data_IF_393737770540
#
_entry.id   IF_393737770540
#
_cell.length_a   1.000
_cell.length_b   1.000
_cell.length_c   1.000
_cell.angle_alpha   90.00
_cell.angle_beta   90.00
_cell.angle_gamma   90.00
#
_symmetry.space_group_name_H-M   'P 1'
#
loop_
_entity.id
_entity.type
_entity.pdbx_description
1 polymer ?
#
# COMPACT_ATOMS: atom_id res chain seq x y z
N UNK A 1 21.62 -7.55 -11.13
CA UNK A 1 21.06 -7.77 -9.88
C UNK A 1 20.14 -9.07 -10.39
N UNK A 2 20.46 -9.93 -9.38
CA UNK A 2 19.49 -11.55 -10.10
C UNK A 2 18.27 -10.77 -9.84
N UNK A 3 17.55 -11.71 -10.72
CA UNK A 3 16.01 -11.36 -11.49
C UNK A 3 14.93 -12.56 -12.14
N UNK A 4 14.30 -12.80 -11.69
CA UNK A 4 13.42 -13.70 -11.78
C UNK A 4 12.07 -13.72 -12.30
N UNK A 5 10.94 -14.48 -12.87
CA UNK A 5 9.61 -14.19 -13.46
C UNK A 5 9.44 -15.51 -13.36
N UNK A 6 8.33 -15.39 -12.89
CA UNK A 6 7.67 -16.71 -12.48
C UNK A 6 8.07 -17.93 -11.91
N UNK A 7 8.96 -17.31 -10.92
CA UNK A 7 10.14 -18.63 -10.01
C UNK A 7 11.15 -18.79 -10.69
N UNK A 8 11.23 -18.34 -12.05
CA UNK A 8 12.51 -18.90 -13.13
C UNK A 8 13.14 -17.65 -13.01
N UNK A 9 14.81 -17.68 -13.30
CA UNK A 9 15.97 -16.66 -13.12
C UNK A 9 17.10 -17.15 -12.53
N UNK A 10 17.94 -16.09 -11.81
CA UNK A 10 18.95 -16.37 -11.10
C UNK A 10 18.79 -15.66 -10.04
N UNK A 11 19.63 -16.34 -8.61
CA UNK A 11 19.42 -15.60 -7.20
C UNK A 11 20.89 -15.40 -6.47
N UNK A 12 20.87 -15.02 -5.54
CA UNK A 12 22.09 -15.31 -4.46
C UNK A 12 21.87 -16.25 -3.35
N UNK A 13 22.09 -16.89 -3.26
CA UNK A 13 22.63 -17.95 -1.74
C UNK A 13 23.64 -18.12 -1.10
N UNK A 14 22.96 -18.10 -0.01
CA UNK A 14 23.88 -18.17 1.29
C UNK A 14 25.10 -17.03 1.18
N UNK A 15 25.40 -16.28 2.31
CA UNK A 15 25.84 -14.95 3.05
C UNK A 15 27.06 -15.50 3.90
N UNK A 16 28.56 -15.47 3.47
CA UNK A 16 29.53 -15.78 3.84
C UNK A 16 30.32 -14.35 3.83
N UNK A 17 31.34 -14.07 4.77
CA UNK A 17 32.36 -12.82 5.47
C UNK A 17 31.19 -11.72 5.18
N UNK A 18 30.35 -11.78 5.85
CA UNK A 18 29.14 -10.74 6.02
C UNK A 18 30.50 -9.18 6.37
N UNK A 19 30.73 -8.31 6.13
CA UNK A 19 30.89 -7.30 6.59
C UNK A 19 30.08 -5.36 6.84
N UNK A 20 29.27 -5.48 7.59
CA UNK A 20 28.77 -4.12 7.97
C UNK A 20 28.95 -2.60 8.40
N UNK A 21 28.45 -1.81 7.81
CA UNK A 21 29.58 -0.04 8.13
C UNK A 21 28.32 0.41 7.56
N UNK A 22 28.47 1.79 8.14
CA UNK A 22 27.77 3.32 8.42
C UNK A 22 28.05 3.45 6.70
N UNK A 23 27.53 4.17 5.80
CA UNK A 23 27.92 5.04 4.92
C UNK A 23 27.01 5.37 3.90
N UNK A 24 26.94 6.41 3.10
CA UNK A 24 25.94 7.24 2.08
C UNK A 24 25.89 5.95 0.77
N UNK A 25 24.98 5.55 0.36
CA UNK A 25 24.93 4.47 -0.72
C UNK A 25 24.79 5.81 -1.80
N UNK A 26 25.78 5.25 -2.86
CA UNK A 26 26.01 5.73 -3.84
C UNK A 26 24.70 5.52 -5.06
N UNK A 27 23.78 5.02 -4.74
CA UNK A 27 22.55 4.72 -5.82
C UNK A 27 21.59 5.74 -5.06
N UNK A 28 21.07 5.75 -3.99
CA UNK A 28 20.13 6.43 -3.48
C UNK A 28 20.23 7.79 -2.48
N UNK A 29 21.75 8.04 -2.70
CA UNK A 29 22.37 9.35 -1.87
C UNK A 29 21.80 9.81 -0.51
N UNK A 30 21.05 8.42 0.23
CA UNK A 30 20.85 7.68 1.68
C UNK A 30 22.06 7.84 2.65
N UNK A 31 22.14 8.09 3.36
CA UNK A 31 22.90 7.25 4.81
C UNK A 31 22.13 6.30 5.33
N UNK A 32 22.83 5.10 5.00
CA UNK A 32 22.44 3.77 5.44
C UNK A 32 23.43 2.61 5.59
N UNK A 33 23.20 1.85 5.99
CA UNK A 33 23.80 0.83 6.47
C UNK A 33 24.22 0.05 5.23
N UNK A 34 25.44 -0.43 5.04
CA UNK A 34 26.09 -0.95 4.12
C UNK A 34 26.58 -2.26 4.44
N UNK A 35 26.14 -3.13 3.58
CA UNK A 35 26.51 -4.71 3.94
C UNK A 35 27.60 -5.03 2.70
N UNK A 36 28.87 -5.38 2.75
CA UNK A 36 29.52 -6.55 2.43
C UNK A 36 29.66 -8.04 2.20
N UNK A 37 29.15 -9.20 1.21
CA UNK A 37 29.40 -10.39 1.47
C UNK A 37 29.44 -11.08 0.69
N UNK A 38 30.50 -12.51 0.45
CA UNK A 38 30.75 -13.83 -0.20
C UNK A 38 29.09 -14.20 -0.40
N UNK A 39 28.99 -14.46 -1.75
CA UNK A 39 27.30 -15.55 -2.45
C UNK A 39 27.69 -16.21 -3.20
N UNK A 40 27.11 -17.45 -3.02
CA UNK A 40 26.71 -17.96 -4.78
C UNK A 40 25.74 -17.38 -5.43
N UNK A 41 25.82 -17.24 -6.56
CA UNK A 41 24.96 -16.62 -8.00
C UNK A 41 24.56 -17.84 -8.42
N UNK A 42 22.91 -18.76 -8.63
CA UNK A 42 22.49 -19.47 -8.86
C UNK A 42 21.76 -18.86 -9.85
N UNK A 43 21.14 -19.62 -11.07
CA UNK A 43 19.93 -20.63 -11.68
C UNK A 43 19.03 -20.85 -10.73
N UNK A 44 17.74 -20.00 -10.99
CA UNK A 44 16.43 -20.42 -10.10
C UNK A 44 15.05 -21.22 -10.51
N UNK A 45 14.90 -21.97 -9.99
CA UNK A 45 13.52 -22.74 -11.08
C UNK A 45 12.42 -22.41 -9.54
N UNK A 46 11.59 -22.32 -10.11
CA UNK A 46 9.91 -22.20 -8.60
C UNK A 46 11.12 -21.85 -7.15
N UNK A 47 11.98 -20.34 -7.59
CA UNK A 47 12.13 -19.85 -6.63
C UNK A 47 13.22 -20.35 -5.56
N UNK A 48 13.72 -22.08 -5.96
CA UNK A 48 14.49 -22.60 -5.23
C UNK A 48 16.16 -22.48 -6.32
N UNK A 49 17.44 -22.17 -5.86
CA UNK A 49 18.44 -22.27 -6.69
C UNK A 49 18.81 -23.87 -6.95
N UNK A 50 19.20 -23.98 -8.18
CA UNK A 50 19.37 -25.28 -8.65
C UNK A 50 20.73 -25.26 -8.98
N UNK A 51 21.22 -24.11 -9.81
CA UNK A 51 22.34 -24.59 -10.86
C UNK A 51 23.05 -23.34 -10.16
N UNK A 52 24.61 -23.71 -9.47
CA UNK A 52 25.96 -22.82 -8.92
C UNK A 52 26.09 -22.15 -10.77
N UNK A 53 26.40 -20.87 -11.04
CA UNK A 53 26.82 -19.58 -11.43
C UNK A 53 28.56 -19.38 -11.63
N UNK A 54 28.51 -19.06 -10.02
CA UNK A 54 29.74 -18.99 -9.40
C UNK A 54 29.66 -18.32 -8.40
N UNK A 55 30.82 -18.02 -7.68
CA UNK A 55 30.63 -17.18 -6.65
C UNK A 55 31.21 -15.55 -7.00
N UNK A 56 30.67 -15.16 -6.24
CA UNK A 56 30.29 -13.62 -6.09
C UNK A 56 30.88 -12.41 -4.91
N UNK A 57 31.22 -11.75 -4.39
CA UNK A 57 31.79 -10.76 -3.79
C UNK A 57 30.79 -9.45 -4.00
N UNK A 58 29.94 -9.28 -3.35
CA UNK A 58 28.73 -8.47 -2.96
C UNK A 58 29.52 -7.13 -2.46
N UNK A 59 28.85 -5.71 -2.92
CA UNK A 59 29.77 -4.36 -2.41
C UNK A 59 28.61 -3.80 -1.69
N UNK A 60 28.56 -3.15 -0.40
CA UNK A 60 28.23 -1.67 -0.40
C UNK A 60 26.17 -2.20 -0.39
N UNK A 61 25.81 -2.90 -0.09
CA UNK A 61 24.21 -3.61 -0.11
C UNK A 61 23.75 -2.61 0.57
N UNK A 62 23.13 -1.80 0.16
CA UNK A 62 21.88 -0.71 0.86
C UNK A 62 21.00 -1.16 1.78
N UNK A 63 20.77 -0.90 2.94
CA UNK A 63 19.95 -1.44 3.41
C UNK A 63 17.87 -1.03 2.90
N UNK A 64 18.38 0.48 2.75
CA UNK A 64 17.53 1.31 2.16
C UNK A 64 16.51 0.58 0.60
N UNK A 65 17.78 0.81 -0.46
CA UNK A 65 17.09 0.94 -1.98
C UNK A 65 17.75 -0.69 -2.38
N UNK A 66 18.27 -1.87 -1.48
CA UNK A 66 18.71 -2.69 -2.11
C UNK A 66 19.74 -2.97 -3.05
N UNK A 67 20.10 -2.01 -3.48
CA UNK A 67 21.28 -2.19 -4.69
C UNK A 67 22.90 -2.21 -3.91
N UNK A 68 23.29 -2.30 -4.95
CA UNK A 68 24.72 -2.77 -5.25
C UNK A 68 25.67 -3.32 -5.71
N UNK A 69 27.26 -3.23 -5.91
CA UNK A 69 28.23 -3.53 -6.89
C UNK A 69 28.16 -4.91 -6.62
N UNK A 70 28.73 -5.96 -7.43
CA UNK A 70 29.09 -7.44 -7.70
C UNK A 70 30.15 -7.30 -8.44
N UNK A 71 31.49 -8.22 -8.02
CA UNK A 71 32.54 -8.96 -8.62
C UNK A 71 32.95 -10.11 -8.59
N UNK A 72 33.34 -11.03 -9.66
CA UNK A 72 33.86 -11.85 -9.00
C UNK A 72 34.83 -12.23 -8.03
N UNK A 73 34.58 -13.22 -7.45
CA UNK A 73 35.00 -13.31 -6.16
C UNK A 73 36.47 -13.57 -6.02
N UNK A 74 36.93 -14.56 -6.97
CA UNK A 74 38.34 -14.34 -7.34
C UNK A 74 39.05 -13.25 -7.99
N UNK A 75 38.39 -12.38 -8.42
CA UNK A 75 38.77 -11.16 -9.19
C UNK A 75 38.94 -9.74 -8.30
N UNK A 76 38.30 -10.19 -7.06
CA UNK A 76 37.69 -9.01 -6.18
C UNK A 76 39.59 -9.71 -4.76
N UNK A 77 39.31 -11.17 -5.22
CA UNK A 77 40.58 -11.78 -4.09
C UNK A 77 41.95 -11.60 -4.82
N UNK A 78 42.13 -11.26 -6.10
CA UNK A 78 43.51 -10.99 -6.82
C UNK A 78 43.29 -9.57 -6.61
N UNK A 79 42.54 -8.55 -6.58
CA UNK A 79 42.58 -7.09 -6.75
C UNK A 79 42.85 -7.40 -4.85
N UNK A 80 42.38 -7.39 -3.50
CA UNK A 80 42.77 -7.40 -2.53
C UNK A 80 44.49 -7.65 -2.84
N UNK A 81 44.82 -8.71 -2.82
CA UNK A 81 46.43 -9.50 -2.74
C UNK A 81 46.98 -8.34 -3.54
N UNK A 82 47.21 -7.86 -4.42
CA UNK A 82 47.94 -6.58 -5.25
C UNK A 82 47.69 -5.64 -4.90
N UNK A 83 46.44 -4.93 -3.77
CA UNK A 83 46.50 -4.14 -2.86
C UNK A 83 47.56 -3.97 -1.47
N UNK A 84 47.13 -5.16 -1.14
CA UNK A 84 47.77 -5.66 -0.37
C UNK A 84 49.59 -5.91 -0.21
N UNK A 85 50.00 -6.48 -1.27
CA UNK A 85 51.19 -6.59 -1.69
C UNK A 85 51.96 -5.09 -2.29
N UNK A 86 51.53 -4.33 -2.38
CA UNK A 86 51.64 -2.80 -3.04
C UNK A 86 51.69 -1.94 -1.87
N UNK A 87 50.68 -1.72 -0.89
CA UNK A 87 50.79 -1.24 0.18
C UNK A 87 51.94 -1.38 1.80
N UNK A 88 52.11 -3.08 1.70
CA UNK A 88 53.31 -3.58 2.40
C UNK A 88 54.31 -3.41 1.44
N UNK A 89 54.60 -3.25 0.49
CA UNK A 89 55.91 -3.19 -0.32
C UNK A 89 56.16 -1.18 -0.12
N UNK A 90 55.16 -0.73 -0.18
CA UNK A 90 55.17 1.30 0.24
C UNK A 90 55.76 1.30 1.71
N UNK A 91 54.92 0.19 2.79
CA UNK A 91 55.94 0.50 4.63
C UNK A 91 57.02 0.46 4.37
N UNK A 92 57.54 -0.75 3.89
CA UNK A 92 58.66 -1.21 3.83
C UNK A 92 59.82 -0.29 3.18
N UNK A 93 59.03 0.52 2.08
CA UNK A 93 60.40 1.37 1.78
C UNK A 93 59.87 2.54 2.13
N UNK A 94 59.19 2.84 2.93
CA UNK A 94 58.87 4.13 3.71
C UNK A 94 58.21 3.67 5.18
N UNK A 95 59.26 3.04 5.83
CA UNK A 95 58.84 2.85 7.60
C UNK A 95 58.38 3.83 8.41
N UNK A 96 59.00 5.07 8.36
CA UNK A 96 58.61 6.12 9.19
C UNK A 96 57.60 6.81 7.96
N UNK A 97 56.95 6.74 6.97
CA UNK A 97 55.68 7.68 6.46
C UNK A 97 54.65 7.23 7.34
N UNK A 98 53.54 7.81 8.02
CA UNK A 98 51.69 7.41 8.53
C UNK A 98 51.19 7.09 7.37
N UNK A 99 51.19 8.27 6.47
CA UNK A 99 50.56 7.70 5.03
C UNK A 99 50.54 6.03 4.65
N UNK A 100 52.04 5.82 4.67
CA UNK A 100 52.21 4.42 4.22
C UNK A 100 51.59 3.59 4.87
N UNK A 101 51.83 3.69 6.46
CA UNK A 101 51.41 2.94 7.71
C UNK A 101 49.86 2.54 7.50
N UNK A 102 49.23 3.85 7.61
CA UNK A 102 47.48 4.04 7.38
C UNK A 102 46.79 3.80 6.31
N UNK A 103 47.96 3.73 5.16
CA UNK A 103 47.31 2.79 3.93
C UNK A 103 47.25 1.26 4.25
N UNK A 104 48.53 0.95 4.64
CA UNK A 104 48.45 -0.68 5.20
C UNK A 104 47.38 -1.03 5.89
N UNK A 105 47.24 -0.43 7.33
CA UNK A 105 46.08 -0.92 7.36
C UNK A 105 44.42 -0.70 6.79
N UNK A 106 44.29 0.17 6.19
CA UNK A 106 43.17 0.51 5.96
C UNK A 106 43.20 -0.97 4.88
N UNK A 107 43.91 -1.13 4.16
CA UNK A 107 44.29 -2.27 2.93
C UNK A 107 43.69 -3.51 3.65
N UNK A 108 44.45 -3.84 5.31
CA UNK A 108 44.21 -5.32 5.72
C UNK A 108 43.30 -5.45 6.14
N UNK A 109 41.94 -4.02 6.68
CA UNK A 109 40.63 -3.59 7.72
C UNK A 109 39.93 -3.95 6.47
N UNK A 110 40.02 -3.46 5.36
CA UNK A 110 38.93 -3.86 4.10
C UNK A 110 39.09 -4.94 3.45
N UNK A 111 40.84 -5.90 3.77
CA UNK A 111 40.15 -7.35 3.32
C UNK A 111 40.25 -7.79 4.58
N UNK A 112 39.46 -7.71 5.56
CA UNK A 112 38.74 -8.20 6.12
C UNK A 112 39.89 -8.93 7.38
N UNK A 113 41.13 -8.83 7.19
CA UNK A 113 42.33 -9.64 8.24
C UNK A 113 42.47 -8.53 8.79
N UNK A 114 41.54 -8.73 10.39
CA UNK A 114 41.48 -7.90 11.08
C UNK A 114 42.46 -8.12 12.37
N UNK A 115 43.08 -9.20 12.53
CA UNK A 115 44.11 -9.34 13.27
C UNK A 115 45.60 -8.45 12.92
N UNK A 116 45.75 -8.81 11.64
CA UNK A 116 47.00 -7.91 10.47
C UNK A 116 46.44 -6.15 10.78
N UNK A 117 45.49 -6.10 10.79
CA UNK A 117 44.80 -4.69 10.89
C UNK A 117 45.08 -4.12 11.77
N UNK A 118 45.07 -5.09 12.87
CA UNK A 118 45.29 -4.80 14.59
C UNK A 118 46.37 -4.68 14.81
N UNK A 119 47.40 -5.19 14.35
CA UNK A 119 49.32 -5.39 14.90
C UNK A 119 49.62 -4.40 13.74
N UNK A 120 49.31 -3.67 12.39
CA UNK A 120 49.43 -2.13 12.01
C UNK A 120 49.12 -0.85 13.08
N UNK A 121 47.90 -1.41 13.55
CA UNK A 121 47.16 -0.08 14.47
C UNK A 121 47.93 0.23 15.32
N UNK A 122 48.47 -0.96 16.31
CA UNK A 122 49.97 -0.69 17.20
C UNK A 122 50.98 -0.28 16.80
N UNK A 123 51.46 -0.68 15.90
CA UNK A 123 52.46 0.27 14.86
C UNK A 123 52.65 1.53 14.95
N UNK A 124 51.05 1.71 14.30
CA UNK A 124 50.98 2.99 14.18
C UNK A 124 51.00 3.85 15.38
N UNK A 125 50.52 3.09 16.21
CA UNK A 125 50.07 3.46 17.71
C UNK A 125 51.65 3.80 18.68
N UNK A 126 52.75 3.04 18.82
CA UNK A 126 54.05 2.82 18.82
C UNK A 126 55.13 3.78 18.05
N UNK A 127 54.96 3.78 16.86
CA UNK A 127 56.13 4.50 16.13
C UNK A 127 55.37 5.98 15.81
N UNK A 128 54.33 5.98 15.73
CA UNK A 128 53.93 7.46 15.53
C UNK A 128 53.06 8.34 16.66
N UNK A 129 53.57 7.97 17.64
CA UNK A 129 53.09 7.96 19.32
C UNK A 129 53.46 9.35 19.05
N UNK A 130 53.88 10.71 18.94
CA UNK A 130 53.97 12.25 18.83
C UNK A 130 53.35 12.57 18.07
N UNK A 131 52.50 11.73 16.92
CA UNK A 131 52.00 12.25 15.93
C UNK A 131 50.34 12.66 15.94
N UNK A 132 50.02 13.99 15.94
CA UNK A 132 48.13 14.03 15.97
C UNK A 132 47.26 13.31 15.14
N UNK A 133 48.29 13.38 13.54
CA UNK A 133 47.21 12.47 12.06
C UNK A 133 47.21 10.88 12.55
N UNK A 134 47.85 10.42 13.23
CA UNK A 134 48.11 9.32 13.97
C UNK A 134 47.22 8.96 14.74
N UNK A 135 47.23 9.56 15.71
CA UNK A 135 45.90 9.15 17.65
C UNK A 135 44.61 10.03 16.75
N UNK A 136 44.60 10.60 15.88
CA UNK A 136 43.21 11.36 15.35
C UNK A 136 42.36 9.96 14.35
N UNK A 137 43.48 9.56 13.27
CA UNK A 137 43.28 8.35 12.68
C UNK A 137 42.84 7.20 13.13
N UNK A 138 43.77 6.90 14.49
CA UNK A 138 43.29 5.73 15.68
C UNK A 138 41.54 6.02 16.02
N UNK A 139 42.03 7.21 16.70
CA UNK A 139 40.73 7.03 17.14
C UNK A 139 39.32 7.19 16.11
N UNK A 140 39.36 7.69 15.47
CA UNK A 140 37.97 7.20 14.15
C UNK A 140 38.08 5.80 14.16
N UNK A 141 39.33 5.26 13.84
CA UNK A 141 38.91 3.76 13.21
C UNK A 141 38.55 3.08 14.49
N UNK A 142 38.72 3.49 15.73
CA UNK A 142 38.22 2.60 16.96
C UNK A 142 36.96 3.07 17.14
N UNK A 143 36.37 4.22 16.68
CA UNK A 143 34.79 4.58 17.05
C UNK A 143 33.98 3.21 15.53
N UNK A 144 34.47 3.19 14.45
CA UNK A 144 34.14 2.66 13.50
C UNK A 144 34.00 1.63 13.76
N UNK A 145 35.05 0.73 14.63
CA UNK A 145 35.07 -1.19 14.57
C UNK A 145 34.26 -1.00 16.63
N UNK A 146 33.32 0.17 16.61
CA UNK A 146 32.88 -0.07 18.14
C UNK A 146 33.44 -0.23 19.51
N UNK A 147 34.73 0.42 19.43
CA UNK A 147 35.88 0.71 20.51
C UNK A 147 35.92 1.96 21.36
N UNK A 148 34.82 2.15 21.88
CA UNK A 148 34.56 3.65 22.35
C UNK A 148 35.80 3.95 23.45
N UNK A 149 36.26 3.55 24.02
CA UNK A 149 37.05 3.77 25.01
C UNK A 149 38.41 4.18 24.89
N UNK A 150 39.01 3.20 23.83
CA UNK A 150 40.45 3.17 22.65
C UNK A 150 40.07 4.88 22.09
N UNK A 151 39.03 4.34 20.98
CA UNK A 151 38.46 6.15 20.41
C UNK A 151 38.83 6.85 21.40
N UNK A 152 38.43 7.00 22.82
CA UNK A 152 38.67 8.35 23.49
C UNK A 152 40.21 8.11 24.30
N UNK A 153 40.69 7.09 24.39
CA UNK A 153 42.16 7.66 24.49
C UNK A 153 43.42 7.89 23.29
N UNK A 154 43.07 7.78 21.88
CA UNK A 154 43.51 8.27 21.23
C UNK A 154 43.07 9.65 21.16
N UNK A 155 41.80 10.18 20.59
CA UNK A 155 41.72 11.41 20.59
C UNK A 155 42.15 12.42 21.71
N UNK A 156 42.09 11.75 23.29
CA UNK A 156 42.68 12.94 24.08
C UNK A 156 44.39 12.87 23.74
N UNK A 157 44.71 11.92 23.50
CA UNK A 157 46.46 12.11 23.06
C UNK A 157 46.47 12.86 21.79
N UNK A 158 45.74 12.83 20.86
CA UNK A 158 45.66 13.71 19.54
C UNK A 158 45.67 15.39 20.00
N UNK A 159 44.59 15.15 20.89
CA UNK A 159 44.43 16.83 21.28
C UNK A 159 45.26 17.26 22.13
N UNK A 160 46.42 16.40 23.18
CA UNK A 160 47.33 16.67 23.78
C UNK A 160 48.57 16.99 22.90
N UNK A 161 48.82 16.85 21.90
CA UNK A 161 49.87 16.59 20.90
C UNK A 161 49.25 18.43 20.24
N UNK A 162 48.41 17.95 19.23
CA UNK A 162 47.86 19.91 18.83
C UNK A 162 46.27 20.23 19.69
N UNK A 163 46.68 21.09 21.30
CA UNK A 163 45.99 21.68 21.74
C UNK A 163 44.90 22.59 21.04
N UNK A 164 45.47 23.28 19.83
CA UNK A 164 44.77 24.71 19.14
C UNK A 164 44.89 23.95 18.10
N UNK A 165 44.91 23.13 17.91
CA UNK A 165 44.14 22.28 16.39
C UNK A 165 42.61 22.27 16.46
N UNK A 166 41.98 22.94 15.48
CA UNK A 166 40.70 22.93 15.38
C UNK A 166 39.77 21.55 15.10
N UNK A 167 40.42 20.37 14.87
CA UNK A 167 39.91 19.11 14.32
C UNK A 167 39.93 18.47 15.58
N UNK A 168 41.28 18.82 16.20
CA UNK A 168 41.63 18.36 17.89
C UNK A 168 40.12 18.97 19.40
N UNK A 169 40.28 20.02 18.56
CA UNK A 169 39.17 20.87 19.51
C UNK A 169 37.95 19.84 19.95
N UNK A 170 37.49 19.95 18.25
CA UNK A 170 36.47 19.32 18.10
C UNK A 170 36.29 17.77 18.59
N UNK A 171 36.85 17.21 18.45
CA UNK A 171 36.90 15.86 18.68
C UNK A 171 36.91 15.88 19.79
N UNK A 172 38.19 16.59 21.26
CA UNK A 172 37.75 16.73 22.20
C UNK A 172 36.15 17.33 23.03
N UNK A 173 36.13 17.90 22.04
CA UNK A 173 34.25 18.03 22.33
C UNK A 173 33.34 17.19 22.58
N UNK A 174 33.96 15.85 21.27
CA UNK A 174 32.50 14.92 21.12
C UNK A 174 33.20 13.95 22.23
N UNK A 175 34.38 13.71 22.94
CA UNK A 175 34.76 12.87 24.00
C UNK A 175 34.18 13.54 25.36
N UNK A 176 33.98 14.80 25.56
CA UNK A 176 33.53 15.02 26.81
C UNK A 176 31.94 15.22 26.37
N UNK A 177 31.59 15.07 25.68
CA UNK A 177 29.56 14.63 25.20
C UNK A 177 29.65 13.26 25.82
N UNK A 178 30.67 12.74 25.42
CA UNK A 178 30.55 11.33 25.48
C UNK A 178 30.52 10.61 26.80
N UNK A 179 31.55 11.59 27.80
CA UNK A 179 31.57 11.60 28.99
C UNK A 179 30.67 12.09 29.98
N UNK A 180 29.54 13.10 29.48
CA UNK A 180 28.68 13.56 30.05
C UNK A 180 29.19 14.61 30.87
N UNK A 181 30.38 15.25 30.30
CA UNK A 181 31.16 16.54 31.00
C UNK A 181 30.43 17.67 29.72
N UNK A 182 29.36 18.24 29.55
CA UNK A 182 28.00 18.68 28.91
C UNK A 182 28.50 20.33 28.94
N UNK A 183 28.78 20.97 30.01
CA UNK A 183 29.66 22.65 30.29
C UNK A 183 30.72 22.15 29.77
N UNK A 184 31.78 21.40 30.08
CA UNK A 184 32.81 21.54 29.28
C UNK A 184 33.09 21.15 27.96
N UNK A 185 32.14 20.60 27.49
CA UNK A 185 31.83 20.15 26.01
C UNK A 185 31.15 21.43 25.39
N UNK A 186 31.01 22.29 25.80
CA UNK A 186 30.11 23.14 25.22
C UNK A 186 31.01 24.47 25.46
N UNK A 187 31.62 24.77 26.69
CA UNK A 187 32.92 25.55 26.59
C UNK A 187 33.89 25.36 25.02
N UNK A 188 34.56 24.03 24.94
CA UNK A 188 35.15 23.48 23.93
C UNK A 188 35.03 23.90 22.48
N UNK A 189 32.85 24.34 22.40
CA UNK A 189 32.48 24.39 21.23
C UNK A 189 32.47 25.76 20.99
N UNK A 190 32.51 26.75 22.17
CA UNK A 190 32.40 28.20 22.12
C UNK A 190 32.86 28.90 20.85
N UNK A 191 34.12 28.66 20.38
CA UNK A 191 34.67 29.20 19.51
C UNK A 191 34.01 28.39 17.98
N UNK A 192 33.20 27.82 17.74
CA UNK A 192 33.08 27.10 16.57
C UNK A 192 31.69 27.20 16.84
N UNK A 193 30.91 28.24 17.20
CA UNK A 193 29.29 28.24 16.31
C UNK A 193 29.14 29.02 15.52
N UNK A 194 27.93 28.96 14.84
CA UNK A 194 27.52 29.33 13.56
C UNK A 194 28.22 30.37 12.97
N UNK A 195 28.66 31.28 13.20
CA UNK A 195 29.55 32.31 12.74
C UNK A 195 31.01 31.66 12.42
N UNK A 196 31.83 30.57 12.74
CA UNK A 196 32.76 30.11 12.21
C UNK A 196 32.42 28.81 11.37
N UNK A 197 33.89 29.31 10.50
CA UNK A 197 34.18 28.22 9.49
C UNK A 197 33.80 26.64 9.99
N UNK A 198 34.22 26.64 10.97
CA UNK A 198 34.84 25.10 11.72
C UNK A 198 33.11 24.57 12.27
N UNK A 199 32.15 25.47 12.23
CA UNK A 199 31.01 24.93 12.67
C UNK A 199 30.32 23.59 11.89
N UNK A 200 29.99 22.79 12.72
CA UNK A 200 29.03 21.23 12.45
C UNK A 200 27.69 21.19 13.38
N UNK A 201 27.12 21.93 12.56
CA UNK A 201 25.28 21.51 13.59
C UNK A 201 25.15 20.16 13.62
N UNK A 202 25.80 18.86 13.47
CA UNK A 202 26.18 17.57 14.40
C UNK A 202 26.19 17.32 15.55
N UNK A 203 27.35 18.27 15.73
CA UNK A 203 28.26 18.21 17.15
C UNK A 203 26.90 19.20 18.53
N UNK A 204 26.31 19.79 17.99
CA UNK A 204 25.55 20.63 18.35
C UNK A 204 23.96 20.27 18.77
N UNK A 205 23.71 19.39 18.12
CA UNK A 205 22.99 18.76 17.65
C UNK A 205 23.36 17.41 19.15
N UNK A 206 24.08 17.18 18.78
CA UNK A 206 25.16 15.82 19.97
C UNK A 206 25.24 16.50 21.33
N UNK A 207 25.52 17.86 21.43
CA UNK A 207 25.27 18.53 22.97
C UNK A 207 24.23 19.08 23.29
N UNK A 208 23.48 19.11 22.23
CA UNK A 208 21.93 19.44 22.64
C UNK A 208 20.92 18.04 23.07
N UNK A 209 21.34 17.14 23.00
CA UNK A 209 20.91 15.74 23.03
C UNK A 209 21.42 15.25 24.41
N UNK A 210 22.85 15.77 24.34
CA UNK A 210 23.21 15.27 25.86
C UNK A 210 22.70 16.27 27.19
N UNK A 211 22.76 17.34 26.58
CA UNK A 211 22.05 18.44 27.50
C UNK A 211 20.48 17.91 28.22
N UNK A 212 19.59 17.66 26.62
CA UNK A 212 18.13 16.91 27.22
C UNK A 212 18.50 15.21 28.12
N UNK A 213 19.33 14.66 27.60
CA UNK A 213 19.55 13.31 27.93
C UNK A 213 19.58 13.74 30.02
N UNK A 214 20.24 14.44 29.82
CA UNK A 214 21.33 14.90 31.50
C UNK A 214 19.52 15.44 32.30
N UNK A 215 18.73 16.06 31.77
CA UNK A 215 17.47 16.68 32.18
C UNK A 215 17.66 18.10 32.14
N UNK A 216 18.62 18.83 31.53
CA UNK A 216 19.02 20.62 31.49
C UNK A 216 18.39 20.93 30.21
N UNK A 217 17.22 20.61 30.44
CA UNK A 217 16.51 21.27 28.83
C UNK A 217 16.32 22.44 28.60
N UNK A 218 16.69 23.65 29.50
CA UNK A 218 16.74 24.99 29.15
C UNK A 218 17.93 25.05 28.32
N UNK A 219 19.19 24.66 28.72
CA UNK A 219 19.98 24.44 27.93
C UNK A 219 20.08 23.88 26.36
N UNK A 220 19.13 22.41 26.71
CA UNK A 220 19.05 21.84 25.30
C UNK A 220 18.03 22.22 24.38
N UNK A 221 17.07 23.24 24.80
CA UNK A 221 15.97 23.85 24.12
C UNK A 221 16.73 25.46 23.50
N UNK A 222 18.15 26.36 24.48
CA UNK A 222 18.68 27.09 23.13
C UNK A 222 19.46 26.72 22.23
N UNK A 223 20.10 25.46 22.40
CA UNK A 223 20.60 25.01 21.37
C UNK A 223 19.97 24.56 20.16
N UNK A 224 18.65 23.62 20.67
CA UNK A 224 17.68 23.50 19.51
C UNK A 224 16.95 24.59 18.83
N UNK A 225 16.85 25.77 19.50
CA UNK A 225 16.88 26.92 19.00
C UNK A 225 17.41 27.48 17.89
N UNK A 226 19.00 27.50 18.04
CA UNK A 226 19.72 27.52 17.05
C UNK A 226 19.90 26.96 16.25
N UNK A 227 20.08 26.08 16.42
CA UNK A 227 20.25 25.09 15.46
C UNK A 227 18.86 24.82 14.23
N UNK A 228 17.73 25.51 15.08
CA UNK A 228 16.55 25.85 14.08
C UNK A 228 16.44 27.12 13.38
N UNK A 229 17.17 27.86 13.91
CA UNK A 229 17.70 29.29 13.28
C UNK A 229 18.33 29.09 12.08
N UNK A 230 19.80 28.53 12.30
CA UNK A 230 20.52 28.59 11.53
C UNK A 230 20.77 27.57 10.33
N UNK A 231 20.55 26.36 10.89
CA UNK A 231 20.11 25.03 10.01
C UNK A 231 19.10 24.31 9.67
N UNK A 232 18.19 24.95 8.45
CA UNK A 232 17.15 24.67 7.98
C UNK A 232 16.93 23.13 7.80
N UNK A 233 18.17 22.73 7.01
CA UNK A 233 18.08 21.26 6.53
C UNK A 233 18.28 20.14 7.96
N UNK A 234 18.50 20.69 8.53
CA UNK A 234 18.37 19.85 10.48
C UNK A 234 17.48 19.68 10.68
N UNK A 235 16.71 20.67 10.85
CA UNK A 235 15.55 20.83 11.58
C UNK A 235 14.20 19.93 10.63
N UNK A 236 15.04 19.90 9.24
CA UNK A 236 13.86 18.69 8.33
C UNK A 236 13.63 17.49 8.77
N UNK A 237 14.73 16.98 9.73
CA UNK A 237 14.45 15.75 10.18
C UNK A 237 14.22 15.01 11.35
N UNK A 238 13.62 13.79 11.23
CA UNK A 238 12.68 13.48 11.80
C UNK A 238 13.44 12.79 13.38
N UNK A 239 14.55 12.94 13.57
CA UNK A 239 15.00 12.65 14.72
C UNK A 239 14.76 14.12 15.18
N UNK A 240 15.91 15.57 15.16
CA UNK A 240 15.59 16.71 15.70
C UNK A 240 13.90 17.05 16.19
N UNK A 241 13.54 17.13 14.81
CA UNK A 241 11.26 17.07 15.22
C UNK A 241 11.08 16.65 16.70
N UNK A 242 10.89 15.41 16.64
CA UNK A 242 11.22 14.32 18.10
C UNK A 242 11.75 14.44 19.22
N UNK A 243 13.37 15.10 19.37
CA UNK A 243 13.97 15.64 20.13
C UNK A 243 13.71 17.04 20.46
N UNK A 244 13.11 18.00 19.68
CA UNK A 244 12.75 19.35 20.19
C UNK A 244 11.29 18.82 20.57
N UNK A 245 10.67 18.45 20.35
CA UNK A 245 9.41 17.86 21.04
C UNK A 245 9.04 17.64 22.81
N UNK A 246 10.37 16.64 22.77
CA UNK A 246 10.31 15.85 24.05
C UNK A 246 11.41 16.96 25.11
N UNK A 247 11.78 18.18 24.82
CA UNK A 247 12.51 19.24 25.11
C UNK A 247 11.07 20.51 25.63
N UNK A 248 10.55 20.85 24.62
CA UNK A 248 9.76 21.64 24.67
C UNK A 248 8.58 20.95 25.70
N UNK A 249 8.23 19.91 25.94
CA UNK A 249 7.52 19.53 27.03
C UNK A 249 7.68 19.75 28.67
N UNK A 250 9.01 19.45 28.82
CA UNK A 250 9.28 20.01 29.61
C UNK A 250 10.26 21.33 30.17
N UNK A 251 10.15 22.21 29.19
CA UNK A 251 10.63 23.49 29.68
C UNK A 251 9.11 24.59 29.52
N UNK A 252 9.12 25.36 30.42
CA UNK A 252 8.04 26.16 30.86
C UNK A 252 8.02 27.02 29.65
N UNK A 253 8.97 27.15 28.92
CA UNK A 253 9.03 28.02 27.50
C UNK A 253 7.78 28.51 27.01
N UNK A 254 7.64 30.09 26.15
CA UNK A 254 6.33 30.26 25.38
C UNK A 254 6.67 29.91 24.31
N UNK A 255 7.95 30.14 23.78
CA UNK A 255 8.18 30.03 22.75
C UNK A 255 8.66 28.73 22.02
N UNK A 256 7.30 28.21 21.26
CA UNK A 256 8.23 26.71 20.26
C UNK A 256 8.85 26.87 19.55
N UNK A 257 9.73 26.47 19.41
CA UNK A 257 10.60 25.97 18.28
C UNK A 257 9.64 25.54 16.78
N UNK A 258 9.18 24.48 17.06
CA UNK A 258 8.33 24.09 16.02
C UNK A 258 6.90 24.12 16.00
N UNK A 259 6.14 24.99 15.46
CA UNK A 259 4.70 25.17 14.82
C UNK A 259 3.85 23.60 15.08
N UNK A 260 2.53 23.69 16.11
CA UNK A 260 2.18 22.76 16.28
C UNK A 260 1.12 22.35 14.70
N UNK A 261 0.77 21.27 13.92
CA UNK A 261 0.70 20.86 13.28
C UNK A 261 -0.83 20.98 12.85
N UNK A 262 -1.68 21.66 12.79
CA UNK A 262 -2.70 22.11 12.50
C UNK A 262 -3.97 20.54 12.25
N UNK A 263 -4.86 21.30 13.24
CA UNK A 263 -5.59 20.23 13.49
C UNK A 263 -6.35 19.12 12.16
N UNK A 264 -7.05 20.32 11.72
CA UNK A 264 -7.22 19.76 10.19
C UNK A 264 -6.19 18.77 9.51
N UNK A 265 -4.80 18.93 9.33
CA UNK A 265 -3.86 18.46 8.77
C UNK A 265 -3.64 16.66 9.37
N UNK A 266 -4.53 16.56 10.65
CA UNK A 266 -3.78 15.50 10.98
C UNK A 266 -4.65 14.83 10.87
N UNK A 267 -3.93 13.14 10.31
CA UNK A 267 -4.49 11.64 9.11
C UNK A 267 -5.74 11.60 9.75
N UNK A 268 -5.92 11.07 11.42
CA UNK A 268 -6.96 10.73 11.92
C UNK A 268 -8.46 12.02 11.31
N UNK A 269 -8.03 12.98 11.63
CA UNK A 269 -9.21 14.22 11.11
C UNK A 269 -9.78 13.84 9.69
N UNK A 270 -8.41 14.00 8.86
CA UNK A 270 -8.82 13.56 7.43
C UNK A 270 -9.77 12.31 7.26
N UNK A 271 -9.49 11.21 8.05
CA UNK A 271 -9.95 9.67 8.06
C UNK A 271 -11.57 9.80 8.20
N UNK A 272 -11.57 10.56 9.53
CA UNK A 272 -13.25 11.06 9.88
C UNK A 272 -13.91 11.76 8.76
N UNK A 273 -13.65 12.54 8.18
CA UNK A 273 -14.18 13.54 6.98
C UNK A 273 -14.74 12.15 5.81
N UNK A 274 -13.54 11.76 5.77
CA UNK A 274 -13.97 10.69 4.44
C UNK A 274 -15.19 9.78 4.88
N UNK A 275 -15.00 8.89 6.35
CA UNK A 275 -15.85 8.03 6.56
C UNK A 275 -17.26 9.20 6.89
N UNK A 276 -17.60 10.01 7.33
CA UNK A 276 -19.22 10.98 7.14
C UNK A 276 -19.43 11.07 6.05
N UNK A 277 -18.54 11.73 4.97
CA UNK A 277 -18.63 11.26 3.45
C UNK A 277 -19.25 9.73 2.78
N UNK A 278 -18.95 9.37 3.32
CA UNK A 278 -19.40 8.00 2.77
C UNK A 278 -20.11 7.62 3.33
N UNK A 279 -20.61 7.15 4.85
CA UNK A 279 -21.82 7.30 5.42
C UNK A 279 -23.05 8.30 4.95
N UNK A 280 -22.59 9.41 4.66
CA UNK A 280 -23.80 10.13 3.81
C UNK A 280 -24.24 9.89 2.48
N UNK A 281 -22.96 9.81 1.38
CA UNK A 281 -23.76 8.79 0.33
C UNK A 281 -24.14 7.32 0.67
N UNK A 282 -24.17 6.33 1.58
CA UNK A 282 -24.98 5.30 1.86
C UNK A 282 -26.26 5.73 2.08
N UNK A 283 -26.52 6.57 2.90
CA UNK A 283 -27.62 7.05 3.63
C UNK A 283 -28.26 8.19 2.33
N UNK A 284 -27.71 8.56 1.58
CA UNK A 284 -28.70 9.35 0.44
C UNK A 284 -29.37 8.15 -0.96
N UNK A 285 -28.06 7.51 -1.07
CA UNK A 285 -28.99 6.14 -2.05
C UNK A 285 -29.95 5.32 -1.02
N UNK A 286 -29.63 4.78 0.22
CA UNK A 286 -30.58 4.19 0.87
C UNK A 286 -32.44 4.91 0.76
N UNK A 287 -31.84 6.03 0.74
CA UNK A 287 -33.32 7.21 1.02
C UNK A 287 -33.74 7.73 -0.32
N UNK A 288 -32.62 7.64 -1.36
CA UNK A 288 -33.83 7.45 -3.02
C UNK A 288 -33.96 6.67 -2.93
N UNK A 289 -33.27 5.03 -3.40
CA UNK A 289 -33.46 3.81 -3.33
C UNK A 289 -35.36 3.43 -2.69
N UNK A 290 -35.14 4.28 -1.06
CA UNK A 290 -36.60 3.63 -0.60
C UNK A 290 -38.14 4.45 -1.45
N UNK A 291 -37.85 5.60 -1.97
CA UNK A 291 -38.53 6.32 -2.64
C UNK A 291 -39.06 5.97 -3.87
N UNK A 292 -38.42 5.02 -4.50
CA UNK A 292 -38.12 4.62 -6.00
C UNK A 292 -37.70 3.58 -6.07
N UNK A 293 -39.02 2.37 -5.70
CA UNK A 293 -38.63 1.11 -6.17
C UNK A 293 -39.60 0.88 -7.94
N UNK A 294 -38.81 0.14 -8.75
CA UNK A 294 -39.40 0.06 -10.10
C UNK A 294 -40.35 -1.24 -9.47
N UNK A 295 -41.62 -1.17 -10.69
CA UNK A 295 -42.28 -2.00 -10.51
C UNK A 295 -42.66 -1.99 -11.75
N UNK A 296 -43.22 -3.54 -12.35
CA UNK A 296 -43.44 -3.26 -14.20
C UNK A 296 -45.21 -3.99 -14.09
N UNK A 297 -45.81 -3.24 -14.50
CA UNK A 297 -47.36 -3.94 -14.81
C UNK A 297 -47.37 -3.94 -16.34
N UNK A 298 -47.70 -5.48 -16.51
CA UNK A 298 -47.61 -6.19 -17.87
C UNK A 298 -48.78 -6.10 -18.21
N UNK A 299 -49.42 -6.21 -19.54
CA UNK A 299 -50.51 -6.69 -20.15
C UNK A 299 -50.62 -7.43 -21.08
N UNK A 300 -51.30 -8.90 -21.07
CA UNK A 300 -51.56 -9.79 -21.89
C UNK A 300 -52.65 -9.96 -23.08
N UNK A 301 -53.61 -8.51 -22.51
CA UNK A 301 -54.83 -8.44 -23.66
C UNK A 301 -54.34 -7.73 -24.92
N UNK A 302 -55.05 -7.96 -25.87
CA UNK A 302 -55.05 -7.63 -27.36
C UNK A 302 -55.70 -5.74 -27.25
N UNK A 303 -56.32 -5.69 -25.95
CA UNK A 303 -56.64 -4.08 -26.02
C UNK A 303 -55.76 -3.34 -24.51
N UNK A 304 -55.58 -2.17 -24.43
CA UNK A 304 -54.91 -1.37 -23.51
C UNK A 304 -56.00 -1.83 -21.93
N UNK A 305 -54.71 -1.72 -20.66
CA UNK A 305 -55.60 -1.76 -19.65
C UNK A 305 -55.13 -0.63 -18.84
N UNK A 306 -56.41 0.40 -17.85
CA UNK A 306 -55.79 1.01 -16.83
C UNK A 306 -56.03 0.61 -15.94
N UNK A 307 -54.84 0.27 -14.82
CA UNK A 307 -54.53 -0.01 -13.51
C UNK A 307 -54.25 1.16 -12.90
N UNK A 308 -54.96 1.32 -11.85
CA UNK A 308 -54.88 2.38 -10.72
C UNK A 308 -53.87 1.53 -9.47
N UNK A 309 -52.62 1.74 -9.03
CA UNK A 309 -51.67 1.97 -8.21
C UNK A 309 -51.86 2.68 -7.24
N UNK A 310 -52.81 2.47 -6.18
CA UNK A 310 -52.76 3.25 -4.85
C UNK A 310 -53.78 4.48 -5.33
N UNK A 311 -53.48 5.77 -5.78
CA UNK A 311 -54.00 6.28 -6.63
C UNK A 311 -53.85 7.06 -7.50
N UNK A 312 -52.67 6.16 -8.54
CA UNK A 312 -51.85 6.63 -9.82
C UNK A 312 -52.65 6.38 -10.91
N UNK A 313 -53.15 6.17 -11.96
CA UNK A 313 -53.84 5.88 -13.15
C UNK A 313 -52.70 5.00 -13.77
N UNK A 314 -52.63 3.67 -14.27
CA UNK A 314 -51.26 3.74 -15.27
C UNK A 314 -52.18 2.74 -16.27
N UNK A 315 -51.82 3.75 -17.27
CA UNK A 315 -52.24 2.75 -18.53
C UNK A 315 -51.06 1.87 -19.52
N UNK A 316 -51.41 0.60 -19.68
CA UNK A 316 -50.44 -0.65 -20.02
C UNK A 316 -50.94 -0.75 -21.68
N UNK A 317 -50.21 -0.43 -22.36
CA UNK A 317 -50.49 -0.89 -24.20
C UNK A 317 -50.71 -2.50 -24.40
N UNK A 318 -51.70 -2.86 -24.70
CA UNK A 318 -51.65 -3.61 -25.67
C UNK A 318 -50.63 -4.99 -25.24
N UNK A 319 -50.69 -6.36 -25.03
CA UNK A 319 -49.51 -6.95 -25.14
C UNK A 319 -48.11 -6.65 -24.76
N UNK A 320 -48.09 -5.92 -23.72
CA UNK A 320 -46.88 -4.97 -22.88
C UNK A 320 -46.85 -4.55 -21.74
N UNK A 321 -45.61 -3.95 -21.70
CA UNK A 321 -45.80 -3.25 -20.37
C UNK A 321 -45.63 -1.89 -20.35
N UNK A 322 -45.45 -1.57 -19.19
CA UNK A 322 -45.25 -0.35 -18.34
C UNK A 322 -44.76 -0.38 -16.73
N UNK A 323 -43.00 0.98 -16.77
CA UNK A 323 -42.47 0.63 -15.55
C UNK A 323 -43.73 1.56 -14.91
N UNK A 324 -43.34 1.67 -13.79
CA UNK A 324 -43.78 2.50 -12.40
C UNK A 324 -42.78 2.49 -11.24
N UNK A 325 -43.02 3.54 -10.66
CA UNK A 325 -41.92 3.83 -9.66
C UNK A 325 -42.66 4.29 -8.44
N UNK A 326 -42.57 3.10 -6.95
CA UNK A 326 -43.47 3.11 -6.06
C UNK A 326 -42.21 3.30 -4.44
N UNK A 327 -42.86 4.07 -3.63
CA UNK A 327 -42.18 3.84 -2.12
C UNK A 327 -42.02 2.74 -2.02
N UNK A 328 -41.27 2.00 -1.10
CA UNK A 328 -41.03 1.31 -0.38
C UNK A 328 -42.83 1.18 0.80
N UNK A 329 -43.26 0.45 1.13
CA UNK A 329 -44.87 0.01 1.79
C UNK A 329 -45.30 -0.81 1.45
N UNK A 330 -46.91 -0.69 1.79
CA UNK A 330 -47.81 -1.47 1.53
C UNK A 330 -48.62 -0.96 -0.02
N UNK A 331 -48.48 -1.34 -0.91
CA UNK A 331 -49.38 -0.60 -2.13
C UNK A 331 -50.58 -1.46 -2.56
N UNK A 332 -51.70 -0.69 -3.08
CA UNK A 332 -53.51 -1.40 -3.66
C UNK A 332 -52.87 -1.41 -4.78
N UNK A 333 -53.43 -2.06 -5.53
CA UNK A 333 -53.89 -2.36 -7.09
C UNK A 333 -54.83 -2.97 -7.58
N UNK A 334 -55.45 -2.22 -8.32
CA UNK A 334 -57.35 -2.21 -8.82
C UNK A 334 -57.08 -1.72 -10.34
N UNK A 335 -57.74 -2.48 -11.08
CA UNK A 335 -57.92 -2.74 -12.53
C UNK A 335 -59.49 -2.11 -12.70
N UNK A 336 -59.12 -0.79 -13.53
CA UNK A 336 -60.29 -0.41 -14.09
C UNK A 336 -61.09 -0.11 -15.42
N UNK A 337 -60.22 -0.56 -16.59
CA UNK A 337 -60.43 -0.54 -17.61
C UNK A 337 -59.69 -2.03 -18.36
N UNK A 338 -60.69 -2.92 -19.31
CA UNK A 338 -61.79 -2.50 -19.74
C UNK A 338 -62.74 -3.28 -18.78
N UNK A 339 -63.72 -2.61 -18.44
CA UNK A 339 -64.79 -2.89 -17.90
C UNK A 339 -65.42 -4.02 -17.30
N UNK A 340 -65.30 -4.93 -18.53
CA UNK A 340 -65.81 -6.11 -18.19
C UNK A 340 -64.72 -7.39 -17.23
N UNK A 341 -63.31 -7.33 -17.95
CA UNK A 341 -62.44 -7.49 -17.24
C UNK A 341 -62.33 -7.36 -16.02
N UNK A 342 -61.88 -5.81 -15.37
CA UNK A 342 -62.54 -5.43 -13.88
C UNK A 342 -63.58 -5.50 -13.07
N UNK A 343 -64.57 -6.15 -13.73
CA UNK A 343 -65.80 -7.17 -12.91
C UNK A 343 -65.05 -8.39 -12.41
N UNK A 344 -63.73 -8.73 -13.02
CA UNK A 344 -63.54 -10.50 -12.54
C UNK A 344 -62.35 -10.64 -11.66
N UNK A 345 -61.49 -8.93 -11.97
CA UNK A 345 -60.78 -9.18 -10.68
C UNK A 345 -60.98 -8.26 -9.79
N UNK A 346 -60.80 -8.80 -8.68
CA UNK A 346 -60.33 -7.70 -7.60
C UNK A 346 -59.22 -6.96 -7.15
N UNK A 347 -59.60 -6.17 -6.86
CA UNK A 347 -58.17 -5.32 -6.19
C UNK A 347 -57.77 -6.16 -5.06
N UNK A 348 -55.98 -5.81 -5.05
CA UNK A 348 -55.44 -6.91 -4.08
C UNK A 348 -54.31 -5.61 -3.88
N UNK A 349 -52.89 -6.17 -2.64
CA UNK A 349 -52.34 -5.61 -2.37
C UNK A 349 -51.22 -6.08 -2.31
N UNK A 350 -49.92 -5.59 -2.36
CA UNK A 350 -48.37 -5.99 -2.53
C UNK A 350 -47.49 -5.29 -1.55
N UNK A 351 -46.51 -5.62 -1.47
CA UNK A 351 -45.87 -5.16 -0.28
C UNK A 351 -44.05 -4.51 -0.75
N UNK A 352 -43.62 -3.70 -0.38
CA UNK A 352 -42.20 -3.67 -1.22
C UNK A 352 -41.64 -3.12 0.20
N UNK A 353 -40.50 -3.98 1.08
CA UNK A 353 -39.81 -3.85 1.80
C UNK A 353 -38.15 -3.82 1.80
N UNK A 354 -37.26 -3.08 2.46
CA UNK A 354 -35.81 -3.62 2.48
C UNK A 354 -35.38 -2.95 3.52
N UNK A 355 -34.33 -3.79 4.61
CA UNK A 355 -33.67 -3.44 5.45
C UNK A 355 -32.68 -2.39 5.11
N UNK A 356 -32.49 -1.28 5.89
CA UNK A 356 -31.58 0.15 5.58
C UNK A 356 -30.26 -0.51 5.05
N UNK A 357 -29.63 -1.68 5.40
CA UNK A 357 -28.46 -1.81 4.82
C UNK A 357 -28.45 -3.00 3.78
N UNK A 358 -29.38 -3.39 3.51
CA UNK A 358 -29.65 -4.26 2.06
C UNK A 358 -30.14 -3.61 1.34
N UNK A 359 -31.20 -2.60 1.17
CA UNK A 359 -31.63 -1.79 -0.16
C UNK A 359 -30.64 -1.15 -0.98
N UNK A 360 -29.84 -0.92 -0.94
CA UNK A 360 -28.74 -0.78 -1.49
C UNK A 360 -28.54 -1.56 -2.77
N UNK A 361 -27.98 -2.73 -2.12
CA UNK A 361 -28.11 -4.00 -3.05
C UNK A 361 -29.18 -4.95 -3.20
N UNK A 362 -30.29 -4.38 -2.66
CA UNK A 362 -31.56 -4.95 -2.74
C UNK A 362 -32.41 -4.90 -4.55
N UNK A 363 -32.28 -5.69 -5.44
CA UNK A 363 -32.64 -5.62 -6.86
C UNK A 363 -34.07 -6.32 -7.50
N UNK A 364 -34.82 -6.68 -6.03
CA UNK A 364 -35.66 -7.13 -6.27
C UNK A 364 -36.47 -6.70 -7.56
N UNK A 365 -37.20 -7.22 -8.64
CA UNK A 365 -37.50 -6.66 -9.53
C UNK A 365 -39.85 -7.24 -9.38
N UNK A 366 -40.49 -6.40 -9.48
CA UNK A 366 -41.68 -6.01 -8.90
C UNK A 366 -42.29 -6.65 -10.47
N UNK A 367 -43.08 -7.16 -10.46
CA UNK A 367 -43.70 -7.59 -11.99
C UNK A 367 -45.30 -7.75 -11.26
N UNK A 368 -46.49 -7.17 -12.18
CA UNK A 368 -47.82 -7.01 -11.52
C UNK A 368 -48.47 -7.20 -12.81
N UNK A 369 -49.45 -8.64 -12.76
CA UNK A 369 -50.47 -8.68 -13.63
C UNK A 369 -51.64 -8.50 -13.64
N UNK A 370 -52.54 -7.38 -13.79
CA UNK A 370 -53.80 -7.14 -12.55
C UNK A 370 -54.93 -7.61 -13.85
N UNK A 371 -54.77 -7.96 -14.52
CA UNK A 371 -55.64 -8.99 -15.37
C UNK A 371 -55.40 -10.43 -15.45
N UNK A 372 -54.40 -11.33 -15.16
CA UNK A 372 -53.76 -12.37 -14.95
C UNK A 372 -53.58 -13.05 -16.16
N UNK A 373 -53.44 -12.41 -17.19
CA UNK A 373 -53.66 -12.44 -18.71
C UNK A 373 -51.98 -12.50 -19.75
N UNK A 374 -51.05 -12.20 -18.99
CA UNK A 374 -49.74 -12.03 -19.38
C UNK A 374 -49.02 -13.66 -19.34
N UNK A 375 -48.59 -14.07 -20.21
CA UNK A 375 -47.13 -14.91 -20.26
C UNK A 375 -46.12 -14.72 -20.59
N UNK A 376 -45.11 -14.52 -19.61
CA UNK A 376 -43.93 -13.95 -19.81
C UNK A 376 -42.80 -14.82 -19.34
N UNK A 377 -42.00 -15.05 -20.09
CA UNK A 377 -40.14 -15.86 -19.48
C UNK A 377 -39.04 -15.62 -19.19
N UNK A 378 -38.82 -16.09 -18.02
CA UNK A 378 -37.31 -15.91 -17.06
C UNK A 378 -36.37 -16.57 -18.01
N UNK A 379 -35.60 -15.82 -18.37
CA UNK A 379 -34.45 -16.06 -19.59
C UNK A 379 -33.25 -15.75 -18.65
N UNK A 380 -32.47 -16.99 -19.29
CA UNK A 380 -31.05 -17.14 -18.59
C UNK A 380 -30.14 -17.42 -19.91
N UNK A 381 -29.11 -16.51 -19.93
CA UNK A 381 -27.92 -16.33 -20.25
C UNK A 381 -26.92 -16.46 -19.46
N UNK A 382 -25.55 -17.48 -20.73
CA UNK A 382 -24.51 -17.61 -19.70
C UNK A 382 -23.53 -16.83 -21.11
N UNK A 383 -22.49 -16.07 -20.16
CA UNK A 383 -21.07 -15.70 -21.14
C UNK A 383 -19.98 -16.06 -20.65
N UNK A 384 -19.38 -16.23 -21.91
CA UNK A 384 -17.88 -17.02 -21.58
C UNK A 384 -16.84 -16.74 -22.32
N UNK A 385 -16.05 -16.72 -22.09
CA UNK A 385 -14.36 -15.98 -23.09
C UNK A 385 -14.36 -16.68 -24.08
N UNK A 386 -14.66 -18.44 -23.83
CA UNK A 386 -14.42 -19.26 -24.90
C UNK A 386 -15.56 -19.87 -25.69
N UNK A 387 -15.25 -19.32 -26.55
CA UNK A 387 -16.08 -19.53 -27.89
C UNK A 387 -16.75 -21.19 -28.45
N UNK A 388 -15.70 -22.26 -27.96
CA UNK A 388 -15.88 -23.25 -28.24
C UNK A 388 -17.57 -24.35 -27.44
N UNK A 389 -18.09 -22.99 -26.45
CA UNK A 389 -18.99 -23.63 -25.63
C UNK A 389 -20.39 -23.42 -25.94
N UNK A 390 -21.14 -24.37 -26.66
CA UNK A 390 -22.89 -23.79 -26.91
C UNK A 390 -23.59 -23.83 -25.27
N UNK A 391 -24.02 -22.65 -25.46
CA UNK A 391 -25.16 -22.51 -24.07
C UNK A 391 -26.27 -22.57 -24.39
N UNK A 392 -26.50 -23.08 -25.51
CA UNK A 392 -28.27 -23.10 -25.96
C UNK A 392 -28.99 -23.68 -24.80
N UNK A 393 -28.73 -25.31 -24.73
CA UNK A 393 -29.41 -26.18 -24.60
C UNK A 393 -29.44 -26.01 -22.14
N UNK A 394 -28.25 -25.65 -22.35
CA UNK A 394 -27.99 -24.50 -20.80
C UNK A 394 -29.49 -23.56 -20.49
N UNK A 395 -29.21 -23.10 -21.55
CA UNK A 395 -29.72 -21.46 -21.42
C UNK A 395 -31.57 -21.86 -21.65
N UNK A 396 -31.88 -22.73 -22.34
CA UNK A 396 -33.02 -23.07 -22.63
C UNK A 396 -33.44 -24.40 -20.92
N UNK A 397 -32.71 -24.93 -20.62
CA UNK A 397 -33.07 -25.82 -19.78
C UNK A 397 -33.37 -24.72 -17.90
N UNK A 398 -32.58 -23.81 -18.05
CA UNK A 398 -32.34 -23.14 -17.06
C UNK A 398 -33.66 -21.68 -16.99
N UNK A 399 -34.45 -21.66 -18.16
CA UNK A 399 -35.20 -20.57 -18.28
C UNK A 399 -36.53 -21.33 -18.05
N UNK A 400 -37.28 -20.50 -17.61
CA UNK A 400 -38.78 -20.88 -17.23
C UNK A 400 -39.78 -20.04 -17.57
N UNK A 401 -40.82 -20.21 -18.02
CA UNK A 401 -42.49 -20.20 -18.34
C UNK A 401 -42.91 -19.49 -16.64
N UNK A 402 -43.74 -18.49 -16.75
CA UNK A 402 -44.31 -18.14 -15.97
C UNK A 402 -45.21 -17.36 -16.71
N UNK A 403 -46.40 -17.92 -16.07
CA UNK A 403 -47.89 -17.38 -16.80
C UNK A 403 -49.26 -17.15 -15.37
N UNK A 404 -49.97 -15.82 -15.86
CA UNK A 404 -51.47 -15.71 -14.81
C UNK A 404 -50.87 -15.48 -13.50
N UNK A 405 -50.00 -15.34 -13.45
CA UNK A 405 -49.62 -15.01 -11.58
C UNK A 405 -50.08 -13.52 -11.44
N UNK A 406 -50.84 -13.25 -10.43
CA UNK A 406 -50.84 -11.42 -10.78
C UNK A 406 -49.70 -10.71 -10.09
N UNK A 407 -49.54 -11.06 -9.44
CA UNK A 407 -47.99 -10.54 -8.12
C UNK A 407 -46.87 -11.68 -8.42
N UNK A 408 -45.98 -11.18 -9.01
CA UNK A 408 -44.47 -12.17 -8.62
C UNK A 408 -42.98 -11.01 -8.83
N UNK A 409 -42.33 -11.37 -7.70
CA UNK A 409 -41.04 -11.07 -6.96
C UNK A 409 -39.93 -11.54 -7.27
N UNK A 410 -39.07 -11.11 -8.30
CA UNK A 410 -37.87 -11.65 -8.66
C UNK A 410 -36.23 -11.11 -7.93
N UNK A 411 -35.75 -11.76 -6.64
CA UNK A 411 -34.33 -11.41 -6.44
C UNK A 411 -33.36 -11.47 -7.56
N UNK A 412 -33.23 -12.25 -8.50
CA UNK A 412 -31.51 -12.72 -9.59
C UNK A 412 -32.88 -12.16 -10.89
N UNK A 413 -32.80 -11.00 -11.05
CA UNK A 413 -33.14 -10.23 -12.53
C UNK A 413 -31.90 -8.93 -12.98
N UNK A 414 -31.49 -9.21 -13.82
CA UNK A 414 -30.08 -8.31 -14.16
C UNK A 414 -30.98 -7.78 -15.78
N UNK A 415 -31.66 -8.05 -16.33
CA UNK A 415 -32.11 -7.16 -17.61
C UNK A 415 -33.95 -7.69 -17.57
N UNK A 416 -34.36 -6.62 -16.60
CA UNK A 416 -36.36 -6.84 -16.68
C UNK A 416 -36.50 -6.26 -17.60
N UNK A 417 -36.84 -6.97 -19.17
CA UNK A 417 -37.89 -6.65 -20.01
C UNK A 417 -36.91 -5.72 -20.95
N UNK A 418 -35.40 -6.23 -20.77
CA UNK A 418 -34.18 -5.54 -21.92
C UNK A 418 -34.05 -6.87 -22.65
N UNK A 419 -33.47 -6.44 -23.81
CA UNK A 419 -32.67 -7.43 -24.17
C UNK A 419 -31.03 -7.51 -23.57
N UNK A 420 -30.81 -8.55 -23.94
CA UNK A 420 -29.63 -8.68 -23.59
C UNK A 420 -28.59 -8.44 -24.05
N UNK A 421 -27.02 -7.90 -23.33
CA UNK A 421 -26.13 -7.43 -24.13
C UNK A 421 -25.50 -8.77 -25.06
N UNK A 422 -24.69 -8.10 -25.85
CA UNK A 422 -23.99 -8.90 -26.82
C UNK A 422 -22.85 -9.60 -26.57
N UNK A 423 -22.40 -8.52 -25.32
CA UNK A 423 -20.96 -8.64 -24.62
C UNK A 423 -20.98 -8.02 -22.94
N UNK A 424 -20.05 -8.39 -21.78
CA UNK A 424 -20.76 -8.15 -20.70
C UNK A 424 -19.02 -7.88 -20.20
N UNK A 425 -18.99 -6.84 -19.48
CA UNK A 425 -17.49 -6.58 -19.10
C UNK A 425 -17.43 -7.25 -18.14
N UNK A 426 -16.12 -7.77 -17.65
CA UNK A 426 -15.78 -8.49 -16.17
C UNK A 426 -14.36 -7.99 -15.96
N UNK A 427 -13.66 -8.55 -14.88
CA UNK A 427 -12.92 -8.07 -13.95
C UNK A 427 -11.70 -9.43 -15.03
N UNK A 428 -10.65 -8.69 -14.71
CA UNK A 428 -9.28 -9.55 -15.28
C UNK A 428 -8.95 -10.93 -14.64
N UNK A 429 -9.71 -10.72 -13.17
CA UNK A 429 -9.42 -12.20 -12.40
C UNK A 429 -10.35 -13.14 -12.83
N UNK A 430 -11.64 -12.87 -13.43
CA UNK A 430 -12.98 -13.57 -13.22
C UNK A 430 -13.18 -13.67 -15.30
N UNK A 431 -12.11 -13.16 -16.03
CA UNK A 431 -12.46 -13.60 -17.42
C UNK A 431 -12.63 -14.72 -17.94
N UNK A 432 -12.00 -15.91 -17.29
CA UNK A 432 -12.21 -17.54 -17.48
C UNK A 432 -13.33 -18.30 -16.89
N UNK A 433 -13.83 -17.36 -16.15
CA UNK A 433 -15.14 -17.73 -15.45
C UNK A 433 -16.37 -18.00 -16.45
N UNK A 434 -17.49 -18.86 -16.17
CA UNK A 434 -19.06 -18.79 -16.95
C UNK A 434 -19.75 -17.61 -16.16
N UNK A 435 -20.28 -16.77 -16.59
CA UNK A 435 -20.75 -15.76 -15.99
C UNK A 435 -22.80 -15.85 -16.46
N UNK A 436 -23.27 -15.93 -15.69
CA UNK A 436 -24.91 -16.24 -15.96
C UNK A 436 -25.65 -14.89 -15.81
N UNK A 437 -26.33 -14.57 -16.79
CA UNK A 437 -26.91 -13.10 -16.91
C UNK A 437 -28.78 -14.35 -16.41
N UNK A 438 -29.36 -13.20 -16.14
CA UNK A 438 -30.79 -13.30 -15.47
C UNK A 438 -31.80 -12.49 -16.58
N UNK A 439 -33.07 -12.54 -17.15
CA UNK A 439 -34.22 -11.92 -17.91
C UNK A 439 -35.25 -11.83 -17.96
N UNK A 440 -36.12 -10.55 -17.82
CA UNK A 440 -37.64 -11.06 -18.32
C UNK A 440 -38.43 -10.72 -19.58
N UNK A 441 -38.69 -11.48 -20.43
CA UNK A 441 -39.26 -11.51 -21.77
C UNK A 441 -40.96 -11.59 -21.83
N UNK A 442 -41.30 -10.63 -22.44
CA UNK A 442 -42.61 -11.26 -22.72
C UNK A 442 -42.78 -11.70 -23.89
N UNK A 443 -43.94 -12.92 -23.95
CA UNK A 443 -43.96 -13.61 -25.59
C UNK A 443 -44.74 -12.39 -26.22
N UNK A 444 -44.37 -12.60 -27.28
CA UNK A 444 -44.72 -11.19 -29.03
C UNK A 444 -46.06 -12.74 -29.60
N UNK A 445 -47.58 -12.18 -29.77
CA UNK A 445 -48.18 -12.96 -30.80
C UNK A 445 -49.37 -12.99 -30.08
N UNK A 446 -49.92 -13.18 -28.67
CA UNK A 446 -51.15 -13.48 -27.80
C UNK A 446 -51.34 -14.46 -27.33
N UNK A 447 -52.11 -14.24 -26.65
CA UNK A 447 -53.14 -15.98 -25.88
C UNK A 447 -53.18 -17.32 -26.88
N UNK A 448 -53.79 -17.13 -28.55
CA UNK A 448 -53.56 -17.97 -29.19
C UNK A 448 -52.47 -18.64 -29.74
N UNK A 449 -51.52 -17.60 -29.89
CA UNK A 449 -50.18 -18.46 -30.30
C UNK A 449 -49.77 -18.66 -28.67
N UNK A 450 -49.83 -18.28 -27.42
CA UNK A 450 -49.51 -18.35 -26.13
C UNK A 450 -50.03 -20.33 -26.20
N UNK A 451 -50.85 -20.69 -26.32
CA UNK A 451 -51.48 -22.01 -25.73
C UNK A 451 -50.52 -23.03 -26.97
N UNK A 452 -50.81 -22.55 -28.55
CA UNK A 452 -50.01 -23.45 -29.11
C UNK A 452 -48.19 -23.58 -29.17
N UNK A 453 -47.65 -22.61 -28.86
CA UNK A 453 -46.09 -22.83 -28.09
C UNK A 453 -46.60 -23.73 -26.86
N UNK A 454 -47.28 -23.13 -25.58
CA UNK A 454 -47.59 -24.11 -24.76
C UNK A 454 -47.63 -25.16 -24.79
N UNK A 455 -48.47 -25.74 -26.04
CA UNK A 455 -48.91 -27.64 -26.23
C UNK A 455 -47.75 -27.88 -26.99
N UNK A 456 -46.65 -27.17 -27.95
CA UNK A 456 -45.56 -27.69 -28.24
C UNK A 456 -44.46 -28.08 -27.54
N UNK A 457 -44.38 -27.49 -26.37
CA UNK A 457 -43.20 -27.63 -25.40
C UNK A 457 -43.52 -28.90 -23.88
N UNK A 458 -44.94 -29.25 -23.86
CA UNK A 458 -45.89 -30.05 -23.55
C UNK A 458 -45.77 -29.59 -21.93
N UNK A 459 -45.97 -28.69 -22.38
CA UNK A 459 -46.21 -28.08 -20.94
C UNK A 459 -48.04 -27.59 -20.21
N UNK A 460 -48.92 -28.08 -20.42
CA UNK A 460 -50.11 -27.57 -20.77
C UNK A 460 -50.68 -29.00 -20.25
N UNK A 461 -50.91 -28.38 -18.75
CA UNK A 461 -51.33 -29.15 -17.63
C UNK A 461 -52.69 -28.82 -17.40
N UNK A 462 -53.24 -27.54 -18.50
CA UNK A 462 -54.37 -26.74 -18.89
C UNK A 462 -55.59 -27.92 -19.57
N UNK A 463 -56.65 -28.31 -19.13
CA UNK A 463 -57.74 -28.78 -19.97
C UNK A 463 -58.34 -27.76 -20.72
N UNK A 464 -58.63 -28.19 -22.21
CA UNK A 464 -59.38 -26.99 -23.65
C UNK A 464 -60.88 -26.32 -22.62
N UNK A 465 -61.34 -26.83 -21.54
CA UNK A 465 -62.28 -25.99 -21.32
C UNK A 465 -61.24 -24.78 -20.01
N UNK A 466 -60.57 -25.68 -19.44
CA UNK A 466 -59.75 -24.08 -18.79
C UNK A 466 -58.77 -23.21 -19.32
N UNK A 467 -58.28 -23.75 -20.35
CA UNK A 467 -57.91 -22.84 -21.31
C UNK A 467 -58.84 -21.63 -22.46
N UNK A 468 -60.19 -22.30 -21.84
CA UNK A 468 -60.68 -21.35 -23.21
C UNK A 468 -61.79 -20.51 -21.68
N UNK A 469 -61.57 -20.62 -20.45
CA UNK A 469 -61.97 -20.08 -19.31
C UNK A 469 -61.17 -18.80 -19.25
N UNK A 470 -60.44 -19.16 -19.20
CA UNK A 470 -58.77 -17.95 -19.18
C UNK A 470 -58.26 -17.85 -20.74
#
# INVERSE_FOLDING_TARGET
MPFTVNGVGTTYFGKKNKNAYQGTCEFCGQPSQLVDYDTMHCICLLFIPIIPLGRKRILGQCNHCRQHRVLKLRDWENSVESALTDAMLRMKQNPEDLEAAIELHQTFHQAGKQQQAAEIARLIKERFSRDFEAHFYLSTWYEVIGRPDEARKSMKRAYELAPDNPIAKRGMAIVLIQERQLDRAEKFLEDMGPESELYDPGIFFMLARGFQEAGNHEKAHRLFSQLHKQDPEISRSQDFSQAVRKTEKQVASPARILKPTPLYQRPWVIGLVFVFFVVGLIAFGSFYKKGNRPVFVVNGLPQPIDVLVDDELVRVPPQGKQEISVSEGEHTVTLQAPAEEAKLHQSYKFKIESNFFSRLTDDTVTVLDPSESTVYTRLVEFYSNDENIDFLDRSMKASSIIMFEKLKQFEDIDYPFEEFPEEIEVSTRNINEIHQKTGLSLIEGGAINTWNLLDSVGTSTFSEKAKLER
#
